data_IF_836078121065
#
_entry.id   IF_836078121065
#
_cell.length_a   1.000
_cell.length_b   1.000
_cell.length_c   1.000
_cell.angle_alpha   90.00
_cell.angle_beta   90.00
_cell.angle_gamma   90.00
#
_symmetry.space_group_name_H-M   'P 1'
#
loop_
_entity.id
_entity.type
_entity.pdbx_description
1 polymer ?
#
# COMPACT_ATOMS: atom_id res chain seq x y z
N UNK A 1 10.78 0.29 -8.66
CA UNK A 1 10.12 0.66 -8.25
C UNK A 1 9.43 -1.24 -7.18
N UNK A 2 10.29 -1.60 -6.18
CA UNK A 2 9.73 -3.01 -5.51
C UNK A 2 9.22 -1.95 -4.22
N UNK A 3 8.84 -0.72 -3.95
CA UNK A 3 8.69 -0.52 -2.70
C UNK A 3 7.08 -1.18 -1.96
N UNK A 4 6.69 -1.46 -2.94
CA UNK A 4 5.10 -1.86 -2.44
C UNK A 4 5.44 -3.58 -2.01
N UNK A 5 6.19 -4.59 -2.67
CA UNK A 5 6.30 -5.61 -1.92
C UNK A 5 7.38 -5.99 -1.18
N UNK A 6 8.26 -4.56 -1.09
CA UNK A 6 9.06 -4.45 0.10
C UNK A 6 8.49 -3.64 1.88
N UNK A 7 7.06 -3.08 1.34
CA UNK A 7 6.43 -3.02 2.47
C UNK A 7 5.62 -4.55 2.88
N UNK A 8 5.22 -4.88 1.83
CA UNK A 8 4.79 -6.07 2.53
C UNK A 8 5.68 -6.72 2.86
N UNK A 9 7.13 -7.17 2.56
CA UNK A 9 7.52 -8.04 2.79
C UNK A 9 8.54 -7.85 4.41
N UNK A 10 7.98 -6.27 4.32
CA UNK A 10 8.36 -5.76 6.38
C UNK A 10 7.44 -5.94 6.92
N UNK A 11 6.31 -5.46 7.17
CA UNK A 11 4.84 -5.35 7.33
C UNK A 11 4.30 -6.33 6.94
N UNK A 12 4.19 -7.88 7.39
CA UNK A 12 3.37 -8.83 6.80
C UNK A 12 2.41 -8.89 7.48
N UNK A 13 2.33 -8.70 8.80
CA UNK A 13 0.85 -8.90 9.31
C UNK A 13 0.03 -7.32 9.27
N UNK A 14 0.75 -6.59 9.42
CA UNK A 14 -0.13 -5.37 9.33
C UNK A 14 -0.72 -5.49 7.62
N UNK A 15 0.07 -5.85 6.64
CA UNK A 15 -0.51 -5.42 5.35
C UNK A 15 -0.76 -6.49 4.26
N UNK A 16 -0.65 -7.73 4.47
CA UNK A 16 -0.31 -8.87 3.78
C UNK A 16 -2.27 -9.27 3.60
N UNK A 17 -2.68 -9.18 2.36
CA UNK A 17 -3.81 -9.30 1.68
C UNK A 17 -4.92 -8.31 1.80
N UNK A 18 -4.21 -6.66 1.98
CA UNK A 18 -4.93 -5.48 2.14
C UNK A 18 -5.31 -5.09 1.29
N UNK A 19 -6.17 -4.43 0.53
CA UNK A 19 -6.19 -3.37 -0.38
C UNK A 19 -5.33 -1.98 -0.30
N UNK A 20 -4.88 -2.12 -2.18
CA UNK A 20 -3.35 -1.31 -1.69
C UNK A 20 -3.62 0.16 -2.62
N UNK A 21 -4.52 1.07 -1.81
CA UNK A 21 -5.00 2.32 -2.19
C UNK A 21 -3.90 3.45 -3.41
N UNK A 22 -3.82 2.72 -4.40
CA UNK A 22 -2.55 3.28 -5.33
C UNK A 22 -3.37 3.57 -6.66
N UNK A 23 -2.82 4.47 -7.57
CA UNK A 23 -3.80 4.29 -9.06
C UNK A 23 -3.95 2.94 -9.40
N UNK A 24 -4.50 2.61 -10.56
CA UNK A 24 -4.63 1.62 -11.58
C UNK A 24 -3.14 1.14 -12.52
N UNK A 25 -2.56 1.90 -12.45
CA UNK A 25 -1.16 2.27 -13.36
C UNK A 25 -0.12 1.67 -12.44
N UNK A 26 -0.35 1.73 -11.40
CA UNK A 26 0.69 1.33 -9.98
C UNK A 26 0.63 0.05 -9.81
N UNK A 27 -0.99 -0.56 -9.52
CA UNK A 27 -0.91 -1.57 -9.19
C UNK A 27 -0.23 -2.61 -10.77
N UNK A 28 -0.95 -2.24 -11.56
CA UNK A 28 -0.67 -2.58 -13.00
C UNK A 28 1.39 -3.10 -12.76
N UNK A 29 1.62 -2.24 -12.52
CA UNK A 29 3.11 -1.97 -12.49
C UNK A 29 3.69 -3.22 -11.54
N UNK A 30 2.92 -3.44 -10.68
CA UNK A 30 3.51 -4.86 -9.67
C UNK A 30 2.39 -5.82 -10.00
N UNK A 31 1.75 -6.38 -10.70
CA UNK A 31 0.92 -7.14 -11.31
C UNK A 31 2.05 -7.33 -12.57
N UNK A 32 2.64 -6.87 -13.88
CA UNK A 32 3.86 -7.36 -14.42
C UNK A 32 4.90 -7.43 -14.02
N UNK A 33 5.28 -7.09 -12.61
CA UNK A 33 6.38 -7.72 -11.65
C UNK A 33 6.18 -9.57 -11.43
N UNK A 34 4.89 -9.40 -10.89
CA UNK A 34 4.64 -11.13 -10.39
C UNK A 34 4.45 -11.58 -11.58
N UNK A 35 3.88 -11.58 -12.70
CA UNK A 35 4.42 -12.10 -13.81
C UNK A 35 6.06 -12.43 -14.42
N UNK A 36 6.88 -12.23 -13.84
CA UNK A 36 8.32 -13.01 -14.22
C UNK A 36 8.50 -13.52 -12.43
N UNK A 37 7.69 -14.96 -12.78
CA UNK A 37 8.11 -15.69 -11.21
C UNK A 37 8.82 -16.30 -10.76
N UNK A 38 9.81 -16.16 -11.46
CA UNK A 38 11.25 -17.14 -11.08
C UNK A 38 11.87 -15.49 -10.18
N UNK A 39 12.31 -14.57 -10.78
CA UNK A 39 12.82 -13.22 -10.34
C UNK A 39 11.89 -12.76 -9.62
N UNK A 40 10.46 -12.45 -9.62
CA UNK A 40 9.93 -12.06 -8.59
C UNK A 40 9.93 -13.22 -6.79
N UNK A 41 9.77 -14.15 -7.15
CA UNK A 41 10.45 -15.51 -6.06
C UNK A 41 11.37 -15.39 -5.59
N UNK A 42 12.89 -14.83 -6.43
CA UNK A 42 14.16 -14.74 -6.02
C UNK A 42 14.18 -12.81 -5.46
N UNK A 43 13.13 -11.97 -6.04
CA UNK A 43 13.15 -10.85 -5.00
C UNK A 43 12.64 -10.89 -3.93
N UNK A 44 11.46 -11.69 -3.43
CA UNK A 44 10.85 -11.87 -2.42
C UNK A 44 11.64 -12.98 -1.57
N UNK A 45 12.18 -14.03 -2.01
CA UNK A 45 12.47 -15.19 -0.68
C UNK A 45 13.97 -14.44 -0.61
N UNK A 46 15.17 -13.77 -1.66
CA UNK A 46 16.24 -13.42 -0.99
C UNK A 46 17.08 -12.28 -0.89
N UNK A 47 15.65 -11.51 -1.38
CA UNK A 47 16.27 -10.01 -1.27
C UNK A 47 15.91 -8.95 -0.51
N UNK A 48 14.35 -9.32 -0.40
CA UNK A 48 13.27 -8.88 0.34
C UNK A 48 13.27 -9.15 1.77
N UNK A 49 13.66 -8.43 3.04
CA UNK A 49 13.79 -8.61 4.58
C UNK A 49 12.73 -9.75 5.09
N UNK A 50 11.44 -9.87 4.35
CA UNK A 50 10.75 -10.95 5.13
C UNK A 50 10.64 -12.45 4.51
N UNK A 51 11.85 -12.40 3.67
CA UNK A 51 11.96 -14.03 3.11
C UNK A 51 10.90 -14.61 2.89
N UNK A 52 10.17 -14.20 2.33
CA UNK A 52 8.69 -14.98 2.06
C UNK A 52 8.27 -14.61 0.24
N UNK A 53 7.47 -15.21 -0.01
CA UNK A 53 6.62 -14.95 -1.43
C UNK A 53 5.33 -14.08 -1.03
N UNK A 54 5.64 -12.54 -1.72
CA UNK A 54 4.24 -11.59 -1.54
C UNK A 54 3.17 -12.46 -2.46
N UNK A 55 2.26 -12.70 -1.83
CA UNK A 55 1.11 -13.13 -2.52
C UNK A 55 0.14 -11.66 -2.97
N UNK A 56 0.19 -11.31 -4.20
CA UNK A 56 -0.93 -10.27 -4.35
C UNK A 56 -1.83 -11.08 -4.92
N UNK A 57 -3.15 -10.40 -4.72
CA UNK A 57 -4.33 -10.66 -5.24
C UNK A 57 -5.01 -9.58 -5.85
N UNK A 58 -5.73 -9.82 -7.05
CA UNK A 58 -6.96 -8.56 -7.75
C UNK A 58 -7.63 -8.66 -7.25
N UNK A 59 -8.15 -7.81 -6.39
CA UNK A 59 -9.69 -7.85 -6.30
C UNK A 59 -10.21 -6.12 -6.52
N UNK A 60 -10.58 -5.82 -7.18
CA UNK A 60 -11.34 -4.36 -7.72
C UNK A 60 -12.18 -4.04 -6.44
N UNK A 61 -11.76 -2.27 -6.20
CA UNK A 61 -12.29 -1.83 -5.23
C UNK A 61 -13.59 -2.19 -5.09
N UNK A 62 -14.66 -2.09 -5.71
CA UNK A 62 -16.06 -2.39 -6.08
C UNK A 62 -16.21 -3.60 -5.32
N UNK A 63 -15.71 -4.98 -5.77
CA UNK A 63 -15.78 -5.87 -4.53
C UNK A 63 -15.28 -5.98 -3.50
N UNK A 64 -13.96 -5.24 -3.34
CA UNK A 64 -13.26 -4.96 -2.03
C UNK A 64 -14.07 -4.09 -1.43
N UNK A 65 -15.44 -3.27 -1.26
CA UNK A 65 -15.90 -2.83 -0.85
C UNK A 65 -17.69 -3.51 -0.25
N UNK A 66 -17.75 -5.03 -0.92
CA UNK A 66 -18.46 -5.54 -0.36
C UNK A 66 -18.44 -6.04 0.53
N UNK A 67 -16.80 -7.06 1.40
CA UNK A 67 -17.12 -7.85 2.11
C UNK A 67 -16.49 -7.28 3.05
N UNK A 68 -15.68 -6.10 3.32
CA UNK A 68 -15.23 -5.38 4.13
C UNK A 68 -16.33 -3.98 4.68
N UNK A 69 -17.09 -3.67 5.78
CA UNK A 69 -17.66 -2.58 5.88
C UNK A 69 -16.85 -1.51 5.08
N UNK A 70 -17.38 -0.33 4.32
CA UNK A 70 -17.11 0.60 4.06
C UNK A 70 -15.87 1.33 5.14
N UNK A 71 -16.07 1.38 6.79
CA UNK A 71 -15.56 1.85 7.73
C UNK A 71 -13.65 1.29 7.68
N UNK A 72 -13.71 -0.66 7.48
CA UNK A 72 -12.79 -1.48 7.58
C UNK A 72 -12.00 -1.19 5.91
N UNK A 73 -12.42 -0.73 5.42
CA UNK A 73 -11.68 -0.74 3.96
C UNK A 73 -10.91 0.75 3.96
N UNK A 74 -11.37 1.94 4.78
CA UNK A 74 -10.60 3.00 4.59
C UNK A 74 -9.52 2.55 5.65
N UNK A 75 -10.09 2.25 6.61
CA UNK A 75 -9.28 1.56 8.30
C UNK A 75 -7.67 0.91 7.24
N UNK A 76 -7.85 -0.38 6.37
CA UNK A 76 -6.93 -1.05 5.74
C UNK A 76 -6.26 -0.20 4.87
N UNK A 77 -6.69 0.94 4.09
CA UNK A 77 -6.22 1.96 3.29
C UNK A 77 -5.27 2.96 3.98
N UNK A 78 -5.30 3.19 4.78
CA UNK A 78 -4.43 4.45 5.92
C UNK A 78 -3.67 3.77 6.51
N UNK A 79 -3.67 2.22 6.89
CA UNK A 79 -2.50 1.91 7.26
C UNK A 79 -1.60 1.75 6.70
N UNK A 80 -1.41 1.86 5.03
CA UNK A 80 -0.19 2.28 4.41
C UNK A 80 0.55 3.32 4.69
N UNK A 81 0.06 4.11 4.98
CA UNK A 81 0.32 5.91 5.19
C UNK A 81 1.77 6.03 5.99
N UNK A 82 1.65 5.45 7.25
CA UNK A 82 2.57 5.21 8.33
C UNK A 82 3.62 4.65 7.81
N UNK A 83 3.70 3.34 7.26
CA UNK A 83 4.65 2.63 7.00
C UNK A 83 5.36 3.06 5.59
N UNK A 84 4.42 3.68 5.00
CA UNK A 84 5.14 3.79 3.74
C UNK A 84 6.11 5.52 4.02
N UNK A 85 5.75 6.31 5.05
CA UNK A 85 6.33 7.34 5.07
C UNK A 85 7.72 6.92 6.26
N UNK A 86 7.51 5.64 6.88
CA UNK A 86 8.79 5.66 7.86
C UNK A 86 9.71 5.20 6.93
N UNK A 87 9.23 4.25 5.70
CA UNK A 87 10.27 3.23 4.66
C UNK A 87 10.86 4.62 3.96
N UNK A 88 10.37 5.36 3.40
CA UNK A 88 10.50 6.22 1.99
C UNK A 88 10.50 7.60 2.39
N UNK A 89 10.36 8.27 3.88
CA UNK A 89 10.14 9.68 3.86
C UNK A 89 8.56 10.47 3.25
N UNK A 90 8.23 11.63 3.94
CA UNK A 90 7.12 12.10 3.75
C UNK A 90 6.28 11.77 2.74
N UNK A 91 5.05 12.58 2.31
CA UNK A 91 4.76 12.30 0.56
C UNK A 91 5.01 13.87 0.22
N UNK A 92 4.91 14.20 -0.91
CA UNK A 92 4.87 15.28 -1.84
C UNK A 92 4.05 15.49 -2.57
N UNK A 93 3.87 16.81 -3.19
CA UNK A 93 2.59 16.85 -4.68
C UNK A 93 2.46 15.70 -5.52
N UNK A 94 4.29 15.13 -5.64
CA UNK A 94 4.04 14.13 -6.65
C UNK A 94 3.41 12.59 -6.69
N UNK A 95 3.36 12.70 -5.11
CA UNK A 95 2.92 11.17 -4.80
C UNK A 95 1.53 11.43 -4.80
N UNK A 96 0.37 12.69 -4.92
CA UNK A 96 -0.75 12.42 -4.94
C UNK A 96 -1.10 11.82 -6.21
N UNK A 97 -0.15 11.61 -7.77
CA UNK A 97 -0.84 11.09 -8.84
C UNK A 97 -0.82 9.93 -8.95
N UNK A 98 -0.41 8.98 -7.46
CA UNK A 98 -0.06 7.62 -7.26
C UNK A 98 -0.52 7.24 -6.41
N UNK A 99 -0.80 7.91 -5.08
CA UNK A 99 -1.68 7.37 -3.86
C UNK A 99 -3.44 7.91 -3.59
N UNK A 100 -4.24 7.25 -3.93
CA UNK A 100 -5.63 7.48 -4.22
C UNK A 100 -6.06 7.90 -3.08
N UNK A 101 -5.66 7.00 -1.89
CA UNK A 101 -5.38 7.79 0.05
C UNK A 101 -5.27 8.98 0.24
N UNK A 102 -3.76 9.10 -0.19
CA UNK A 102 -3.51 10.63 0.21
C UNK A 102 -3.71 11.65 -0.44
N UNK A 103 -4.39 11.32 -2.12
CA UNK A 103 -4.89 12.46 -2.58
C UNK A 103 -6.48 12.99 -2.46
N UNK A 104 -7.13 11.54 -2.18
CA UNK A 104 -8.44 11.67 -1.22
C UNK A 104 -8.59 12.43 -0.05
N UNK A 105 -7.96 12.28 1.01
CA UNK A 105 -7.12 13.43 2.22
C UNK A 105 -7.12 14.25 1.74
N UNK A 106 -5.76 14.84 0.87
CA UNK A 106 -5.67 16.25 0.89
C UNK A 106 -6.77 16.96 -0.41
N UNK A 107 -7.11 16.38 -1.14
CA UNK A 107 -8.02 17.42 -2.30
C UNK A 107 -9.46 17.28 -1.78
N UNK A 108 -9.85 16.49 -1.18
CA UNK A 108 -11.81 16.46 -0.75
C UNK A 108 -11.98 16.34 0.82
N UNK A 109 -10.77 16.22 1.58
CA UNK A 109 -11.14 16.91 3.15
C UNK A 109 -9.86 17.77 3.49
N UNK A 110 -9.16 18.88 2.60
CA UNK A 110 -8.41 19.39 2.67
C UNK A 110 -6.82 19.75 3.61
N UNK A 111 -6.88 18.33 3.92
CA UNK A 111 -5.97 17.60 4.87
C UNK A 111 -4.50 18.41 4.20
N UNK A 112 -2.94 19.32 4.94
CA UNK A 112 -2.26 18.83 4.18
C UNK A 112 -1.56 17.96 4.46
N UNK A 113 -0.99 17.79 3.02
CA UNK A 113 0.35 16.54 2.87
C UNK A 113 1.41 16.31 4.33
N UNK A 114 1.98 17.37 5.01
CA UNK A 114 2.50 17.21 6.57
C UNK A 114 2.05 16.43 7.12
N UNK A 115 0.38 16.96 7.31
CA UNK A 115 -0.47 16.22 8.41
C UNK A 115 -0.67 14.89 8.14
N UNK A 116 -1.19 14.66 6.71
CA UNK A 116 -0.98 12.94 6.64
C UNK A 116 0.31 12.36 6.56
N UNK A 117 1.39 13.18 6.35
CA UNK A 117 2.53 12.33 6.20
C UNK A 117 3.26 12.12 7.90
N UNK A 118 2.33 12.96 8.62
CA UNK A 118 2.81 12.87 10.08
C UNK A 118 1.30 11.63 10.75
N UNK A 119 0.33 10.97 10.53
CA UNK A 119 -0.24 9.83 10.94
C UNK A 119 0.44 8.74 11.38
N UNK A 120 0.21 8.70 12.34
CA UNK A 120 0.56 7.70 13.30
C UNK A 120 0.27 5.97 12.86
N UNK A 121 1.07 4.85 13.01
CA UNK A 121 0.21 3.83 13.16
C UNK A 121 -1.26 3.63 14.16
N UNK A 122 -2.11 3.07 13.13
CA UNK A 122 -3.49 2.74 14.60
C UNK A 122 -2.95 1.79 15.51
N UNK A 123 -2.79 2.11 16.79
CA UNK A 123 -2.85 1.05 17.97
C UNK A 123 -3.78 0.46 18.38
N UNK A 124 -3.82 -1.15 17.81
CA UNK A 124 -5.04 -2.03 18.55
C UNK A 124 -4.94 -1.83 19.18
N UNK A 125 -6.16 -1.71 20.56
CA UNK A 125 -5.75 -2.17 21.57
C UNK A 125 -6.55 -3.23 21.98
#
# INVERSE_FOLDING_TARGET
MPALPLLVSRHREELSGLFLPVEQDIDEIWHYLILQTREYRELCEERLPGGFFVHHRSIGYEDYQKEPGRERAIEEALRWIPLYCAAFGPFDEGALTHWTIVRFLHRQLDMPLEEISALEPLRVS
#
